data_IF_401948002250
#
_entry.id   IF_401948002250
#
_cell.length_a   1.000
_cell.length_b   1.000
_cell.length_c   1.000
_cell.angle_alpha   90.00
_cell.angle_beta   90.00
_cell.angle_gamma   90.00
#
_symmetry.space_group_name_H-M   'P 1'
#
loop_
_entity.id
_entity.type
_entity.pdbx_description
1 polymer ?
#
# COMPACT_ATOMS: atom_id res chain seq x y z
N UNK A 1 -11.28 -15.70 28.32
CA UNK A 1 -10.58 -16.47 26.59
C UNK A 1 -11.49 -16.08 25.42
N UNK A 2 -10.89 -14.57 25.21
CA UNK A 2 -11.38 -13.94 24.08
C UNK A 2 -10.94 -12.81 23.42
N UNK A 3 -9.84 -11.85 24.15
CA UNK A 3 -8.64 -10.94 23.86
C UNK A 3 -8.41 -11.43 22.90
N UNK A 4 -7.12 -12.24 23.12
CA UNK A 4 -6.27 -13.05 22.21
C UNK A 4 -6.40 -13.52 20.42
N UNK A 5 -7.56 -14.13 20.59
CA UNK A 5 -8.07 -14.09 19.44
C UNK A 5 -8.10 -13.45 18.45
N UNK A 6 -9.36 -12.39 19.15
CA UNK A 6 -9.04 -11.19 18.34
C UNK A 6 -7.90 -10.55 18.04
N UNK A 7 -6.95 -9.89 18.88
CA UNK A 7 -5.76 -9.46 18.78
C UNK A 7 -5.07 -10.22 17.46
N UNK A 8 -4.98 -11.10 17.38
CA UNK A 8 -4.44 -11.96 16.33
C UNK A 8 -4.78 -12.07 15.37
N UNK A 9 -6.73 -12.07 14.85
CA UNK A 9 -6.80 -12.08 13.75
C UNK A 9 -6.90 -10.58 13.77
N UNK A 10 -6.79 -9.92 14.17
CA UNK A 10 -6.39 -8.05 13.82
C UNK A 10 -5.28 -7.79 13.40
N UNK A 11 -4.25 -8.87 13.77
CA UNK A 11 -2.66 -8.50 13.11
C UNK A 11 -2.53 -9.30 11.97
N UNK A 12 -3.12 -10.74 11.82
CA UNK A 12 -3.00 -10.98 10.69
C UNK A 12 -3.68 -10.38 9.31
N UNK A 13 -5.42 -9.36 9.58
CA UNK A 13 -5.40 -8.91 8.82
C UNK A 13 -4.94 -7.72 8.38
N UNK A 14 -4.22 -7.38 8.96
CA UNK A 14 -3.10 -6.49 9.01
C UNK A 14 -1.88 -6.16 8.14
N UNK A 15 -1.19 -7.55 8.31
CA UNK A 15 0.22 -8.06 7.93
C UNK A 15 -0.62 -8.54 6.55
N UNK A 16 -1.66 -9.33 6.16
CA UNK A 16 -2.22 -9.46 4.73
C UNK A 16 -2.32 -8.56 3.88
N UNK A 17 -3.03 -7.59 4.84
CA UNK A 17 -2.49 -5.86 3.44
C UNK A 17 -1.71 -5.15 3.40
N UNK A 18 -0.77 -5.22 4.37
CA UNK A 18 0.83 -4.62 4.05
C UNK A 18 1.10 -5.34 2.83
N UNK A 19 1.47 -6.96 2.93
CA UNK A 19 1.55 -7.99 1.85
C UNK A 19 1.35 -7.93 0.64
N UNK A 20 -0.35 -7.60 0.32
CA UNK A 20 -0.67 -7.10 -0.83
C UNK A 20 -0.43 -5.89 -1.70
N UNK A 21 -0.37 -4.75 -0.67
CA UNK A 21 0.31 -3.42 -0.70
C UNK A 21 1.29 -3.26 -1.68
N UNK A 22 2.63 -4.33 -0.94
CA UNK A 22 3.56 -4.48 -1.38
C UNK A 22 3.87 -4.67 -3.17
N UNK A 23 3.07 -5.79 -3.25
CA UNK A 23 2.95 -6.19 -4.45
C UNK A 23 2.59 -5.85 -5.90
N UNK A 24 1.72 -4.54 -5.07
CA UNK A 24 0.72 -3.30 -6.18
C UNK A 24 2.19 -2.23 -6.39
N UNK A 25 2.46 -1.96 -4.85
CA UNK A 25 3.31 -0.46 -5.06
C UNK A 25 4.25 -0.85 -6.06
N UNK A 26 4.69 -2.19 -6.20
CA UNK A 26 5.83 -2.21 -7.23
C UNK A 26 5.65 -2.48 -8.42
N UNK A 27 4.17 -3.09 -8.76
CA UNK A 27 3.74 -3.14 -9.86
C UNK A 27 3.69 -1.66 -10.41
N UNK A 28 3.21 -1.00 -9.55
CA UNK A 28 2.69 0.27 -10.02
C UNK A 28 3.81 1.42 -10.39
N UNK A 29 4.65 1.26 -9.37
CA UNK A 29 6.12 2.63 -9.38
C UNK A 29 6.52 1.98 -10.93
N UNK A 30 6.53 0.72 -11.41
CA UNK A 30 6.98 0.41 -12.73
C UNK A 30 6.45 0.32 -14.40
N UNK A 31 5.33 0.89 -13.93
CA UNK A 31 4.08 1.37 -15.25
C UNK A 31 3.97 2.67 -14.58
N UNK A 32 4.02 3.26 -13.77
CA UNK A 32 3.63 4.82 -14.24
C UNK A 32 4.50 5.85 -13.44
N UNK A 33 4.67 7.05 -13.99
CA UNK A 33 5.52 8.16 -13.24
C UNK A 33 5.76 8.35 -12.04
N UNK A 34 6.41 8.82 -11.31
CA UNK A 34 6.57 9.20 -9.60
C UNK A 34 6.56 10.40 -9.62
N UNK A 35 4.85 10.57 -9.60
CA UNK A 35 4.38 11.75 -9.29
C UNK A 35 3.11 11.20 -8.40
N UNK A 36 2.15 12.52 -7.55
CA UNK A 36 1.49 12.62 -6.96
C UNK A 36 0.57 12.57 -7.66
N UNK A 37 -0.86 12.50 -8.10
CA UNK A 37 -1.90 12.16 -8.51
C UNK A 37 -3.25 13.44 -7.94
N UNK A 38 -2.89 13.64 -6.99
CA UNK A 38 -3.52 15.12 -5.75
C UNK A 38 -2.77 15.80 -5.87
N UNK A 39 -1.73 15.86 -5.92
CA UNK A 39 -0.90 17.59 -5.71
C UNK A 39 0.21 18.03 -6.47
N UNK A 40 0.22 16.56 -7.59
CA UNK A 40 1.03 17.00 -8.90
C UNK A 40 2.86 16.70 -8.38
N UNK A 41 3.09 16.58 -7.01
CA UNK A 41 4.26 16.68 -6.22
C UNK A 41 5.14 15.38 -6.96
N UNK A 42 6.50 15.87 -7.91
CA UNK A 42 7.00 14.51 -8.18
C UNK A 42 8.25 14.29 -7.16
N UNK A 43 8.55 12.56 -7.38
CA UNK A 43 9.26 11.97 -6.73
C UNK A 43 10.23 11.33 -7.75
N UNK A 44 12.14 11.08 -6.79
CA UNK A 44 12.90 10.39 -7.29
C UNK A 44 13.36 9.03 -5.95
N UNK A 45 14.55 8.74 -6.69
CA UNK A 45 15.29 7.60 -6.15
C UNK A 45 15.49 7.93 -4.23
N UNK A 46 15.48 8.65 -4.14
CA UNK A 46 15.67 9.16 -2.66
C UNK A 46 14.84 9.49 -1.48
N UNK A 47 13.21 9.89 -2.33
CA UNK A 47 12.20 10.24 -1.63
C UNK A 47 10.95 9.20 -1.85
N UNK A 48 11.50 8.13 -2.67
CA UNK A 48 10.12 7.56 -3.67
C UNK A 48 9.14 6.44 -2.92
N UNK A 49 10.12 6.11 -1.09
CA UNK A 49 9.14 5.65 -0.24
C UNK A 49 7.94 6.83 0.53
N UNK A 50 8.01 7.62 -0.30
CA UNK A 50 7.19 8.72 0.45
C UNK A 50 6.01 8.60 -0.46
N UNK A 51 5.92 8.16 -2.05
CA UNK A 51 5.26 8.64 -2.52
C UNK A 51 4.08 6.89 -2.42
N UNK A 52 2.68 7.18 -2.06
CA UNK A 52 2.09 6.22 -1.36
C UNK A 52 0.68 5.39 -3.01
N UNK A 53 1.15 4.38 -3.33
CA UNK A 53 -0.30 4.13 -4.22
C UNK A 53 -1.64 3.76 -3.28
N UNK A 54 -2.68 5.08 -4.24
CA UNK A 54 -3.85 4.43 -3.82
C UNK A 54 -4.64 4.26 -5.00
N UNK A 55 -5.22 2.67 -4.58
CA UNK A 55 -6.17 2.19 -5.01
C UNK A 55 -7.30 2.84 -5.58
N UNK A 56 -7.57 3.59 -6.54
CA UNK A 56 -8.82 4.24 -7.21
C UNK A 56 -10.39 3.51 -7.43
N UNK A 57 -10.31 2.31 -7.89
CA UNK A 57 -11.30 1.26 -7.75
C UNK A 57 -10.81 0.53 -7.04
N UNK A 58 -12.16 -0.15 -5.78
CA UNK A 58 -12.24 -0.79 -4.60
C UNK A 58 -11.93 -2.54 -5.56
N UNK A 59 -11.70 -2.43 -6.54
CA UNK A 59 -11.27 -3.97 -6.77
C UNK A 59 -9.84 -4.62 -5.47
N UNK A 60 -10.18 -5.23 -5.05
CA UNK A 60 -9.21 -5.94 -4.51
C UNK A 60 -9.25 -7.07 -4.88
N UNK A 61 -8.82 -7.25 -6.23
CA UNK A 61 -8.15 -8.51 -6.33
C UNK A 61 -6.31 -8.37 -5.79
#
# INVERSE_FOLDING_TARGET
MSSDKLDRAVADARMARDQREKGYREQSLKMYPWVCGRCAREFNRQNLQQLTVHHRDHNHD
#
